data_IF_094523707225
#
_entry.id   IF_094523707225
#
_cell.length_a   1.000
_cell.length_b   1.000
_cell.length_c   1.000
_cell.angle_alpha   90.00
_cell.angle_beta   90.00
_cell.angle_gamma   90.00
#
_symmetry.space_group_name_H-M   'P 1'
#
loop_
_entity.id
_entity.type
_entity.pdbx_description
1 polymer ?
#
# COMPACT_ATOMS: atom_id res chain seq x y z
N UNK A 1 42.06 -31.70 7.74
CA UNK A 1 41.50 -30.86 6.80
C UNK A 1 40.51 -30.41 8.28
N UNK A 2 40.92 -28.59 8.75
CA UNK A 2 39.75 -28.70 9.65
C UNK A 2 39.10 -28.44 9.06
N UNK A 3 37.98 -28.46 10.30
CA UNK A 3 36.47 -28.53 9.68
C UNK A 3 35.81 -27.14 9.89
N UNK A 4 35.51 -27.19 8.75
CA UNK A 4 34.83 -25.59 8.63
C UNK A 4 33.76 -25.50 9.48
N UNK A 5 34.41 -24.74 10.86
CA UNK A 5 32.88 -24.55 11.53
C UNK A 5 31.35 -23.08 10.79
N UNK A 6 30.91 -23.28 10.54
CA UNK A 6 29.79 -22.49 10.83
C UNK A 6 30.26 -21.06 11.34
N UNK A 7 30.05 -19.82 10.63
CA UNK A 7 29.98 -18.99 10.54
C UNK A 7 29.05 -17.94 11.09
N UNK A 8 28.62 -17.40 12.22
CA UNK A 8 27.63 -16.14 12.04
C UNK A 8 27.65 -14.87 11.44
N UNK A 9 27.10 -14.75 10.92
CA UNK A 9 26.86 -12.95 10.27
C UNK A 9 25.78 -12.29 10.69
N UNK A 10 25.92 -11.20 11.44
CA UNK A 10 24.90 -9.75 11.39
C UNK A 10 24.78 -9.09 9.57
N UNK A 11 23.76 -8.88 9.47
CA UNK A 11 23.23 -8.67 8.10
C UNK A 11 22.12 -7.74 8.96
N UNK A 12 22.75 -6.23 8.28
CA UNK A 12 22.10 -4.90 8.92
C UNK A 12 21.92 -4.90 10.69
N UNK A 13 21.43 -4.16 11.00
CA UNK A 13 20.64 -3.26 10.20
C UNK A 13 21.39 -1.96 9.70
N UNK A 14 22.23 -2.03 9.80
CA UNK A 14 23.04 -0.64 9.27
C UNK A 14 23.58 -1.59 7.69
N UNK A 15 22.76 -2.28 6.67
CA UNK A 15 22.84 -2.09 5.68
C UNK A 15 21.73 -2.13 4.59
N UNK A 16 22.08 -1.55 3.28
CA UNK A 16 21.17 -1.19 2.36
C UNK A 16 20.14 -2.08 2.60
N UNK A 17 20.27 -3.49 1.91
CA UNK A 17 19.44 -4.26 1.84
C UNK A 17 18.47 -4.65 2.89
N UNK A 18 19.04 -4.53 4.27
CA UNK A 18 18.22 -4.69 5.42
C UNK A 18 17.20 -3.37 5.59
N UNK A 19 16.89 -2.74 5.27
CA UNK A 19 15.74 -1.28 4.99
C UNK A 19 16.31 -0.56 6.20
N UNK A 20 17.52 -0.19 6.76
CA UNK A 20 18.11 0.18 8.34
C UNK A 20 17.74 -0.12 9.48
N UNK A 21 16.66 -1.02 9.69
CA UNK A 21 15.88 -1.71 10.89
C UNK A 21 16.05 -3.27 10.98
N UNK A 22 16.32 -3.60 9.77
CA UNK A 22 16.42 -5.35 9.83
C UNK A 22 17.57 -5.61 10.66
N UNK A 23 17.88 -6.54 11.93
CA UNK A 23 18.61 -7.32 11.95
C UNK A 23 18.49 -8.64 11.82
N UNK A 24 19.17 -9.37 10.38
CA UNK A 24 19.48 -10.70 10.18
C UNK A 24 20.60 -11.30 10.73
N UNK A 25 20.74 -12.38 11.69
CA UNK A 25 21.53 -13.33 11.54
C UNK A 25 21.72 -14.47 10.89
N UNK A 26 22.48 -14.43 10.08
CA UNK A 26 22.88 -15.72 9.58
C UNK A 26 23.95 -16.51 9.45
N UNK A 27 23.40 -17.58 9.42
CA UNK A 27 24.41 -19.06 10.12
C UNK A 27 24.93 -19.90 8.73
N UNK A 28 25.81 -19.70 7.98
CA UNK A 28 26.56 -19.64 6.74
C UNK A 28 27.95 -21.28 7.02
N UNK A 29 27.73 -21.85 6.10
CA UNK A 29 28.68 -22.67 5.15
C UNK A 29 29.17 -22.21 3.90
N UNK A 30 30.80 -21.40 4.57
CA UNK A 30 31.21 -20.70 3.22
C UNK A 30 30.31 -19.39 2.70
N UNK A 31 29.83 -19.92 1.69
CA UNK A 31 28.89 -18.70 1.10
C UNK A 31 27.38 -18.88 1.21
N UNK A 32 26.78 -20.28 2.15
CA UNK A 32 25.36 -21.19 1.17
C UNK A 32 24.72 -20.78 3.03
N UNK A 33 24.04 -20.12 2.90
CA UNK A 33 23.25 -19.99 4.15
C UNK A 33 22.36 -21.47 4.61
N UNK A 34 22.77 -21.49 5.78
CA UNK A 34 22.30 -22.82 6.44
C UNK A 34 20.92 -22.24 7.44
N UNK A 35 21.02 -21.42 7.65
CA UNK A 35 19.81 -20.60 8.63
C UNK A 35 19.66 -18.95 8.33
N UNK A 36 18.44 -18.81 8.79
CA UNK A 36 18.58 -17.36 8.06
C UNK A 36 17.58 -16.52 9.83
N UNK A 37 17.88 -16.50 10.77
CA UNK A 37 17.08 -15.77 11.89
C UNK A 37 16.42 -13.97 11.81
N UNK A 38 16.08 -13.78 11.58
CA UNK A 38 15.23 -12.49 11.65
C UNK A 38 14.90 -11.90 12.50
N UNK A 39 15.51 -11.04 13.13
CA UNK A 39 15.25 -9.85 14.48
C UNK A 39 14.68 -8.82 14.30
N UNK A 40 13.36 -8.38 14.74
CA UNK A 40 12.14 -7.62 14.27
C UNK A 40 12.62 -6.73 15.97
N UNK A 41 11.48 -5.44 16.01
CA UNK A 41 11.43 -4.74 16.60
C UNK A 41 12.11 -3.16 16.69
N UNK A 42 13.03 -2.71 15.90
CA UNK A 42 14.03 -1.70 16.21
C UNK A 42 13.50 -0.79 15.48
N UNK A 43 12.01 -0.39 15.00
CA UNK A 43 10.44 0.26 14.66
C UNK A 43 9.22 0.04 15.20
N UNK A 44 9.46 -0.58 16.41
CA UNK A 44 8.43 -0.78 17.42
C UNK A 44 8.28 0.38 18.10
N UNK A 45 6.98 0.66 17.81
CA UNK A 45 6.09 2.40 17.55
C UNK A 45 4.69 2.24 18.61
N UNK A 46 4.63 0.99 19.09
CA UNK A 46 3.35 0.43 19.60
C UNK A 46 1.87 1.07 19.61
N UNK A 47 2.25 1.30 18.17
CA UNK A 47 0.70 1.69 17.00
C UNK A 47 -0.38 1.17 17.79
N UNK A 48 -0.24 0.19 17.83
CA UNK A 48 -1.76 -0.89 18.33
C UNK A 48 -2.19 -0.34 19.75
N UNK A 49 -1.49 0.27 20.66
CA UNK A 49 -1.64 0.29 22.44
C UNK A 49 -2.08 1.92 22.18
N UNK A 50 -1.17 2.80 21.30
CA UNK A 50 -1.23 4.33 20.94
C UNK A 50 -2.57 4.63 20.16
N UNK A 51 -3.03 3.61 19.46
CA UNK A 51 -4.53 3.83 18.74
C UNK A 51 -5.54 3.79 20.10
N UNK A 52 -5.60 2.77 20.58
CA UNK A 52 -6.57 2.48 22.16
C UNK A 52 -6.51 3.71 22.97
N UNK A 53 -5.63 4.38 23.19
CA UNK A 53 -5.62 5.78 23.67
C UNK A 53 -6.01 6.75 23.08
N UNK A 54 -6.50 7.09 21.57
CA UNK A 54 -7.25 8.09 21.29
C UNK A 54 -8.37 7.75 20.29
N UNK A 55 -8.96 8.87 20.28
CA UNK A 55 -10.46 8.57 19.50
C UNK A 55 -10.46 8.00 17.90
N UNK A 56 -11.27 7.32 17.17
CA UNK A 56 -11.09 6.82 16.35
C UNK A 56 -10.65 7.66 14.92
N UNK A 57 -11.27 8.61 15.08
CA UNK A 57 -10.38 9.91 13.92
C UNK A 57 -9.37 10.43 14.44
N UNK A 58 -8.48 10.28 15.46
CA UNK A 58 -7.23 10.46 15.74
C UNK A 58 -6.27 9.22 15.38
N UNK A 59 -6.73 7.86 15.69
CA UNK A 59 -5.94 7.18 15.48
C UNK A 59 -5.42 6.93 13.92
N UNK A 60 -6.59 7.39 12.99
CA UNK A 60 -6.02 6.83 11.64
C UNK A 60 -5.19 7.65 11.02
N UNK A 61 -4.09 9.05 11.34
CA UNK A 61 -2.88 9.25 10.88
C UNK A 61 -1.89 8.36 11.28
N UNK A 62 -2.16 7.47 12.31
CA UNK A 62 -0.90 6.41 12.56
C UNK A 62 -1.11 4.96 12.17
N UNK A 63 -2.26 4.77 10.60
CA UNK A 63 -2.71 3.61 9.65
C UNK A 63 -1.64 4.32 8.70
N UNK A 64 -1.64 5.70 8.09
CA UNK A 64 -0.53 5.32 7.06
C UNK A 64 0.92 5.69 7.51
N UNK A 65 1.22 5.27 8.69
CA UNK A 65 2.99 5.17 9.05
C UNK A 65 3.21 3.99 8.93
N UNK A 66 1.84 2.90 8.98
CA UNK A 66 2.12 1.35 9.15
C UNK A 66 3.17 1.42 7.82
N UNK A 67 2.47 0.36 6.90
CA UNK A 67 3.24 0.94 5.60
C UNK A 67 3.30 2.44 4.98
N UNK A 68 4.19 2.81 5.23
CA UNK A 68 4.39 3.99 4.75
C UNK A 68 4.80 4.63 3.33
N UNK A 69 4.90 3.23 2.42
CA UNK A 69 4.46 3.07 1.11
C UNK A 69 3.39 2.72 0.63
N UNK A 70 2.04 2.57 1.25
CA UNK A 70 1.33 2.12 0.39
C UNK A 70 -0.01 2.88 1.63
N UNK A 71 0.14 4.20 2.29
CA UNK A 71 -0.78 5.30 2.75
C UNK A 71 -2.36 4.53 2.52
N UNK A 72 -2.35 4.93 1.47
CA UNK A 72 -4.09 5.26 1.49
C UNK A 72 -4.91 3.90 1.74
N UNK A 73 -4.11 2.37 1.48
CA UNK A 73 -4.50 1.22 1.51
C UNK A 73 -4.66 1.02 3.18
N UNK A 74 -4.09 1.64 3.92
CA UNK A 74 -3.81 1.05 4.95
C UNK A 74 -5.19 1.89 6.03
N UNK A 75 -5.24 3.24 5.55
CA UNK A 75 -6.48 3.91 5.67
C UNK A 75 -7.76 2.98 6.10
N UNK A 76 -8.07 2.64 4.28
CA UNK A 76 -8.99 1.94 3.51
C UNK A 76 -9.12 0.99 4.74
N UNK A 77 -8.71 -0.65 5.06
CA UNK A 77 -8.95 -0.92 6.16
C UNK A 77 -9.52 -0.82 7.02
N UNK A 78 -9.12 0.53 7.93
CA UNK A 78 -9.12 1.32 9.05
C UNK A 78 -10.81 1.30 9.05
N UNK A 79 -10.83 2.33 7.80
CA UNK A 79 -12.35 2.99 7.51
C UNK A 79 -13.38 2.02 7.32
N UNK A 80 -12.86 0.91 6.73
CA UNK A 80 -14.02 -0.28 6.65
C UNK A 80 -14.24 -0.78 8.02
N UNK A 81 -13.57 -1.33 8.83
CA UNK A 81 -13.41 -1.67 10.33
C UNK A 81 -14.36 -1.01 10.74
N UNK A 82 -14.29 0.33 10.56
CA UNK A 82 -14.89 1.14 11.69
C UNK A 82 -16.67 1.05 11.11
N UNK A 83 -16.67 1.48 9.57
CA UNK A 83 -17.85 1.59 8.88
C UNK A 83 -18.54 0.61 9.17
N UNK A 84 -18.33 -0.67 9.23
CA UNK A 84 -18.73 -2.09 9.62
C UNK A 84 -19.40 -1.99 11.04
N UNK A 85 -18.40 -1.51 12.43
CA UNK A 85 -19.09 -1.67 13.17
C UNK A 85 -20.36 -0.31 13.57
N UNK A 86 -20.25 0.42 12.18
CA UNK A 86 -21.43 1.60 12.70
C UNK A 86 -22.78 1.36 11.96
N UNK A 87 -22.31 0.63 11.06
CA UNK A 87 -23.47 0.18 10.23
C UNK A 87 -23.52 0.88 8.95
N UNK A 88 -22.92 2.03 8.34
CA UNK A 88 -23.02 2.78 7.71
C UNK A 88 -23.00 2.35 6.66
N UNK A 89 -23.44 2.57 5.27
CA UNK A 89 -23.21 2.95 4.08
C UNK A 89 -22.62 3.56 3.19
N UNK A 90 -21.07 3.98 2.30
CA UNK A 90 -20.50 4.98 2.10
C UNK A 90 -20.98 5.37 1.05
N UNK A 91 -21.27 6.80 0.41
CA UNK A 91 -21.77 7.33 -0.65
C UNK A 91 -21.14 6.91 -2.37
N UNK A 92 -21.69 5.80 -2.97
CA UNK A 92 -21.19 5.46 -4.51
C UNK A 92 -19.94 6.39 -4.81
N UNK A 93 -20.11 7.19 -5.28
CA UNK A 93 -19.03 8.53 -5.45
C UNK A 93 -18.17 7.94 -4.79
N UNK A 94 -17.68 8.06 -3.48
CA UNK A 94 -16.59 8.28 -2.20
C UNK A 94 -15.63 6.73 -2.36
N UNK A 95 -16.79 5.57 -2.63
CA UNK A 95 -16.30 4.28 -3.03
C UNK A 95 -15.52 4.69 -4.20
N UNK A 96 -15.69 4.97 -5.51
CA UNK A 96 -14.85 4.97 -6.52
C UNK A 96 -14.01 5.48 -6.37
N UNK A 97 -13.83 7.29 -5.56
CA UNK A 97 -12.44 7.80 -5.28
C UNK A 97 -12.07 7.02 -4.66
N UNK A 98 -12.32 6.30 -3.56
CA UNK A 98 -11.32 5.08 -2.47
C UNK A 98 -10.71 3.71 -3.24
N UNK A 99 -11.13 3.31 -4.42
CA UNK A 99 -11.11 2.22 -5.35
C UNK A 99 -10.03 3.17 -6.04
N UNK A 100 -10.31 4.27 -6.44
CA UNK A 100 -9.15 4.69 -7.70
C UNK A 100 -7.85 5.22 -6.98
N UNK A 101 -7.90 5.70 -5.49
CA UNK A 101 -6.79 6.22 -4.71
C UNK A 101 -6.05 4.68 -4.30
N UNK A 102 -7.05 3.73 -4.54
CA UNK A 102 -6.00 2.44 -3.41
C UNK A 102 -5.44 1.59 -5.00
N UNK A 103 -5.85 1.75 -5.74
CA UNK A 103 -4.95 1.52 -6.91
C UNK A 103 -3.90 2.73 -7.15
N UNK A 104 -3.97 3.60 -7.36
CA UNK A 104 -3.15 5.17 -7.28
C UNK A 104 -1.68 4.56 -6.49
N UNK A 105 -2.13 4.14 -5.14
CA UNK A 105 -1.13 3.78 -4.04
C UNK A 105 -0.53 2.28 -4.29
N UNK A 106 -1.31 1.34 -5.21
CA UNK A 106 -0.90 0.05 -5.42
C UNK A 106 0.39 0.58 -6.79
N UNK A 107 0.02 1.20 -7.55
CA UNK A 107 1.37 1.63 -8.45
C UNK A 107 2.27 2.34 -7.50
N UNK A 108 2.02 3.49 -6.77
CA UNK A 108 2.82 3.82 -5.97
C UNK A 108 4.06 2.86 -4.74
N UNK A 109 3.33 1.61 -4.23
CA UNK A 109 4.04 0.72 -4.26
C UNK A 109 4.74 -0.24 -4.56
N UNK A 110 4.36 -0.69 -6.08
CA UNK A 110 4.70 -1.35 -6.87
C UNK A 110 6.06 -0.68 -7.63
N UNK A 111 6.29 0.74 -7.82
CA UNK A 111 7.37 1.53 -8.60
C UNK A 111 8.40 1.58 -7.28
N UNK A 112 7.94 1.80 -5.98
CA UNK A 112 8.98 1.65 -5.13
C UNK A 112 10.14 0.36 -4.83
N UNK A 113 8.91 -0.54 -5.11
CA UNK A 113 9.29 -2.18 -4.97
C UNK A 113 10.57 -2.19 -6.12
N UNK A 114 9.89 -2.34 -7.18
CA UNK A 114 10.72 -2.26 -8.72
C UNK A 114 12.00 -1.42 -8.62
N UNK A 115 12.39 -0.45 -8.23
CA UNK A 115 12.98 0.81 -7.81
C UNK A 115 14.60 0.10 -7.00
N UNK A 116 13.90 -0.15 -5.93
CA UNK A 116 14.93 -0.70 -4.98
C UNK A 116 15.23 -2.20 -5.07
N UNK A 117 14.07 -3.07 -5.67
CA UNK A 117 14.62 -4.66 -5.58
C UNK A 117 15.81 -4.55 -7.01
N UNK A 118 15.30 -3.59 -8.23
CA UNK A 118 16.20 -3.48 -8.97
C UNK A 118 17.62 -2.76 -8.79
N UNK A 119 17.63 -1.74 -7.83
CA UNK A 119 19.15 -1.27 -7.02
C UNK A 119 19.79 -2.34 -6.70
N UNK A 120 19.32 -3.45 -5.84
CA UNK A 120 19.50 -4.35 -5.22
C UNK A 120 20.37 -5.49 -5.97
N UNK A 121 19.63 -5.61 -7.19
CA UNK A 121 20.27 -6.70 -8.47
C UNK A 121 21.56 -5.56 -9.07
N UNK A 122 21.47 -4.62 -8.73
CA UNK A 122 22.53 -3.76 -9.81
C UNK A 122 21.99 -3.12 -10.72
N UNK A 123 20.63 -2.85 -11.09
CA UNK A 123 19.89 -1.94 -11.86
C UNK A 123 19.35 -0.78 -11.42
N UNK A 124 20.76 0.26 -11.03
CA UNK A 124 20.29 1.66 -10.74
C UNK A 124 19.46 2.54 -11.70
N UNK A 125 19.48 2.88 -12.84
CA UNK A 125 18.45 3.43 -13.45
C UNK A 125 16.90 3.16 -13.42
N UNK A 126 16.40 2.07 -13.06
CA UNK A 126 15.27 1.46 -12.33
C UNK A 126 14.69 2.16 -11.78
N UNK A 127 15.37 2.52 -10.34
CA UNK A 127 14.98 3.21 -9.49
C UNK A 127 14.43 4.84 -9.75
N UNK A 128 15.72 5.82 -10.49
CA UNK A 128 15.65 6.82 -11.01
C UNK A 128 14.56 7.13 -12.12
N UNK A 129 14.01 5.82 -12.90
CA UNK A 129 12.62 5.88 -13.86
C UNK A 129 11.41 5.80 -12.87
N UNK A 130 11.11 4.85 -11.69
CA UNK A 130 10.14 4.87 -10.82
C UNK A 130 9.92 5.79 -10.27
N UNK A 131 10.93 6.42 -9.73
CA UNK A 131 10.66 7.38 -8.90
C UNK A 131 10.12 8.90 -9.47
N UNK A 132 10.48 8.59 -11.15
CA UNK A 132 9.87 10.02 -11.91
C UNK A 132 8.38 9.68 -12.00
N UNK A 133 7.92 8.51 -12.12
CA UNK A 133 6.15 8.30 -12.09
C UNK A 133 5.65 8.17 -10.65
N UNK A 134 6.82 8.22 -9.84
CA UNK A 134 6.00 7.95 -8.05
C UNK A 134 6.01 9.62 -7.86
N UNK A 135 6.74 10.57 -8.52
CA UNK A 135 6.45 12.34 -7.91
C UNK A 135 5.21 12.82 -8.74
N UNK A 136 4.60 12.17 -9.80
CA UNK A 136 3.49 12.24 -10.24
C UNK A 136 2.21 11.96 -9.51
N UNK A 137 2.45 10.63 -8.75
CA UNK A 137 0.57 10.36 -7.83
C UNK A 137 1.30 11.08 -6.76
N UNK A 138 2.40 11.41 -6.24
CA UNK A 138 1.95 12.11 -4.92
C UNK A 138 1.88 13.65 -5.22
N UNK A 139 1.81 14.22 -5.87
CA UNK A 139 1.14 15.60 -6.91
C UNK A 139 -0.41 15.17 -6.85
N UNK A 140 -0.89 13.75 -7.43
CA UNK A 140 -2.38 13.58 -6.89
C UNK A 140 -2.89 13.33 -5.51
N UNK A 141 -1.98 12.66 -4.83
CA UNK A 141 -2.01 12.87 -3.58
C UNK A 141 -2.06 14.55 -2.74
N UNK A 142 -0.99 15.33 -3.03
CA UNK A 142 -1.30 16.73 -2.63
C UNK A 142 -2.52 17.15 -2.66
N UNK A 143 -2.67 17.27 -3.80
CA UNK A 143 -3.82 17.84 -5.16
C UNK A 143 -5.21 17.67 -3.74
N UNK A 144 -5.56 16.46 -3.02
CA UNK A 144 -6.42 16.13 -2.31
C UNK A 144 -6.70 16.11 -0.75
N UNK A 145 -5.65 16.05 -0.40
CA UNK A 145 -5.52 15.92 0.93
C UNK A 145 -3.98 16.97 1.40
N UNK A 146 -3.42 17.76 1.02
CA UNK A 146 -2.87 18.60 1.06
C UNK A 146 -0.98 18.19 1.36
N UNK A 147 -0.52 16.97 2.12
CA UNK A 147 0.02 15.94 1.86
C UNK A 147 0.53 15.42 1.12
N UNK A 148 1.79 15.10 0.42
CA UNK A 148 2.67 14.58 -0.35
C UNK A 148 2.38 12.57 -0.11
N UNK A 149 2.56 12.40 0.96
CA UNK A 149 3.00 10.89 1.66
C UNK A 149 1.67 10.38 2.55
N UNK A 150 1.45 10.89 3.93
CA UNK A 150 0.66 10.52 4.84
C UNK A 150 -0.85 11.48 4.42
N UNK A 151 -1.98 11.27 4.11
CA UNK A 151 -2.86 11.89 3.45
C UNK A 151 -3.88 12.12 4.42
N UNK A 152 -3.83 10.81 5.32
CA UNK A 152 -4.99 11.01 5.93
C UNK A 152 -6.57 11.02 4.98
N UNK A 153 -6.93 10.64 4.42
CA UNK A 153 -7.75 11.54 3.56
C UNK A 153 -8.49 10.62 3.45
N UNK A 154 -8.97 9.28 3.60
CA UNK A 154 -10.22 8.28 3.71
C UNK A 154 -10.21 8.60 5.12
N UNK A 155 -11.84 8.43 5.03
CA UNK A 155 -12.40 9.10 6.77
C UNK A 155 -13.72 7.87 6.66
N UNK A 156 -13.98 7.90 8.21
CA UNK A 156 -15.00 6.69 8.42
C UNK A 156 -16.45 7.52 7.47
N UNK A 157 -17.14 6.65 6.83
CA UNK A 157 -18.15 7.57 6.24
C UNK A 157 -17.82 8.23 4.96
N UNK A 158 -16.52 8.37 4.21
CA UNK A 158 -16.54 8.32 2.50
C UNK A 158 -15.08 9.26 2.70
N UNK A 159 -15.01 10.47 1.94
CA UNK A 159 -13.29 10.96 1.97
C UNK A 159 -13.55 12.49 2.61
N UNK A 160 -12.36 12.87 2.85
CA UNK A 160 -12.30 13.51 3.46
C UNK A 160 -13.25 15.17 2.63
N UNK A 161 -12.69 15.60 1.12
CA UNK A 161 -13.12 16.28 0.39
C UNK A 161 -13.81 15.33 -0.81
N UNK A 162 -14.24 16.21 -1.41
CA UNK A 162 -14.42 16.05 -3.37
C UNK A 162 -13.10 15.76 -4.11
N UNK A 163 -12.34 15.55 -5.07
CA UNK A 163 -11.44 15.97 -6.34
C UNK A 163 -11.58 17.65 -6.47
N UNK A 164 -10.55 17.73 -6.77
CA UNK A 164 -10.48 19.39 -6.98
C UNK A 164 -10.76 19.77 -8.62
N UNK A 165 -11.54 20.45 -9.00
CA UNK A 165 -12.02 20.88 -10.05
C UNK A 165 -10.45 21.53 -10.86
N UNK A 166 -9.48 21.72 -10.40
CA UNK A 166 -8.46 22.37 -10.55
C UNK A 166 -7.18 21.65 -9.82
N UNK A 167 -6.06 21.29 -10.63
CA UNK A 167 -4.59 21.11 -9.95
C UNK A 167 -4.18 22.03 -9.27
N UNK A 168 -3.93 21.80 -8.21
CA UNK A 168 -3.43 23.23 -7.12
C UNK A 168 -1.70 23.65 -7.74
N UNK A 169 -1.61 25.08 -8.04
CA UNK A 169 -0.55 25.32 -8.23
C UNK A 169 0.86 25.26 -7.21
N UNK A 170 1.50 24.04 -7.63
CA UNK A 170 2.61 23.73 -6.75
C UNK A 170 3.54 24.73 -6.95
N UNK A 171 3.87 24.73 -5.63
CA UNK A 171 5.37 25.27 -5.58
C UNK A 171 6.63 24.61 -5.40
N UNK A 172 6.22 23.68 -6.32
CA UNK A 172 7.31 22.42 -6.86
C UNK A 172 8.10 23.42 -7.48
N UNK A 173 9.25 22.61 -7.44
CA UNK A 173 10.44 23.12 -8.41
C UNK A 173 10.33 23.12 -10.01
N UNK A 174 11.12 24.83 -10.53
CA UNK A 174 10.65 25.03 -11.56
C UNK A 174 10.30 23.69 -12.81
N UNK A 175 11.13 22.73 -12.82
CA UNK A 175 11.04 21.68 -13.66
C UNK A 175 9.63 20.39 -13.64
N UNK A 176 9.08 20.41 -12.10
CA UNK A 176 7.64 19.89 -12.30
C UNK A 176 6.54 20.79 -12.67
N UNK A 177 6.91 22.14 -12.27
CA UNK A 177 5.75 23.09 -13.16
C UNK A 177 6.10 23.01 -14.71
N UNK A 178 6.75 22.80 -15.24
CA UNK A 178 7.53 22.89 -16.72
C UNK A 178 6.64 21.83 -17.25
N UNK A 179 7.24 20.40 -16.70
CA UNK A 179 6.85 18.94 -16.83
C UNK A 179 5.01 18.84 -16.69
N UNK A 180 4.40 19.42 -15.70
CA UNK A 180 2.94 19.65 -15.95
C UNK A 180 2.21 20.13 -16.37
N UNK A 181 3.01 21.63 -17.10
CA UNK A 181 2.60 22.14 -18.47
C UNK A 181 3.04 21.68 -19.26
N UNK A 182 3.75 21.34 -19.77
CA UNK A 182 3.78 20.86 -20.83
C UNK A 182 3.08 19.45 -21.75
N UNK A 183 3.02 18.42 -20.50
CA UNK A 183 2.60 16.96 -20.75
C UNK A 183 0.97 17.46 -20.52
N UNK A 184 0.01 18.60 -20.05
CA UNK A 184 -1.64 18.58 -20.52
C UNK A 184 -2.00 19.57 -21.47
N UNK A 185 -1.24 19.44 -22.69
CA UNK A 185 -0.95 20.16 -23.77
C UNK A 185 -0.86 21.74 -23.96
N UNK A 186 -0.30 21.88 -22.69
CA UNK A 186 -0.40 23.90 -22.41
C UNK A 186 -1.37 24.07 -21.24
N UNK A 187 -2.49 23.22 -21.37
CA UNK A 187 -3.71 23.81 -20.38
C UNK A 187 -3.85 23.71 -19.10
N UNK A 188 -2.89 24.99 -18.63
CA UNK A 188 -2.85 25.48 -16.92
C UNK A 188 -3.81 24.98 -16.06
N UNK A 189 -5.34 24.48 -16.79
CA UNK A 189 -6.86 24.56 -15.73
C UNK A 189 -7.08 23.32 -16.04
N UNK A 190 -6.22 22.01 -16.50
CA UNK A 190 -6.66 20.68 -16.50
C UNK A 190 -7.53 20.40 -14.62
N UNK A 191 -8.42 19.46 -14.51
CA UNK A 191 -9.04 18.93 -13.14
C UNK A 191 -8.11 18.18 -12.64
N UNK A 192 -8.51 17.48 -11.64
CA UNK A 192 -7.21 16.34 -10.95
C UNK A 192 -7.42 15.32 -11.67
N UNK A 193 -9.00 15.00 -12.26
CA UNK A 193 -9.53 14.15 -12.74
C UNK A 193 -8.52 14.06 -14.86
N UNK A 194 -8.41 15.35 -14.70
CA UNK A 194 -7.55 15.04 -16.24
C UNK A 194 -5.84 14.98 -15.86
N UNK A 195 -5.85 15.12 -14.90
CA UNK A 195 -4.25 14.90 -14.58
C UNK A 195 -4.07 13.28 -14.25
N UNK A 196 -4.81 12.70 -13.99
CA UNK A 196 -4.88 10.93 -13.69
C UNK A 196 -5.63 10.11 -14.96
N UNK A 197 -6.05 11.08 -15.78
CA UNK A 197 -6.63 10.34 -17.13
C UNK A 197 -5.33 10.20 -17.52
N UNK A 198 -4.49 11.37 -17.98
CA UNK A 198 -3.34 11.95 -18.64
C UNK A 198 -2.09 10.35 -18.33
N UNK A 199 -2.01 10.47 -16.81
CA UNK A 199 -0.96 9.83 -16.36
C UNK A 199 -1.18 8.43 -16.71
N UNK A 200 -2.54 8.16 -16.37
CA UNK A 200 -2.67 6.45 -16.80
C UNK A 200 -2.77 5.68 -18.23
N UNK A 201 -2.99 6.79 -19.13
CA UNK A 201 -3.00 6.85 -20.57
C UNK A 201 -1.25 6.60 -21.22
N UNK A 202 -0.51 7.11 -20.55
CA UNK A 202 1.07 7.23 -20.58
C UNK A 202 1.38 5.98 -19.88
N UNK A 203 0.99 5.52 -18.21
CA UNK A 203 1.87 4.56 -17.37
C UNK A 203 2.23 3.14 -18.38
N UNK A 204 1.21 2.53 -19.33
CA UNK A 204 1.32 1.37 -20.02
C UNK A 204 2.62 0.95 -20.46
N UNK A 205 3.16 2.76 -21.41
CA UNK A 205 4.34 2.85 -22.32
C UNK A 205 5.60 2.67 -21.12
N UNK A 206 5.59 3.45 -19.88
CA UNK A 206 6.44 2.91 -18.64
C UNK A 206 6.71 2.02 -18.18
N UNK A 207 6.29 1.14 -18.15
CA UNK A 207 6.08 -0.24 -18.00
C UNK A 207 6.40 -0.86 -18.65
N UNK A 208 6.10 -0.83 -19.57
CA UNK A 208 6.92 -1.72 -21.02
C UNK A 208 8.35 -1.75 -20.97
N UNK A 209 8.78 -0.03 -20.77
CA UNK A 209 10.26 0.54 -20.60
C UNK A 209 11.11 -0.08 -19.81
N UNK A 210 10.33 -0.46 -18.25
CA UNK A 210 11.09 -1.27 -17.19
C UNK A 210 11.03 -2.49 -17.78
N UNK A 211 10.42 -3.46 -18.10
CA UNK A 211 10.16 -4.86 -18.47
C UNK A 211 11.25 -4.87 -19.62
N UNK A 212 11.04 -3.79 -20.86
CA UNK A 212 12.38 -3.66 -21.57
C UNK A 212 14.40 -4.04 -21.24
N UNK A 213 14.29 -3.23 -19.65
CA UNK A 213 15.16 -3.17 -19.35
C UNK A 213 15.16 -4.56 -18.18
N UNK A 214 14.34 -4.90 -17.55
CA UNK A 214 14.52 -6.31 -16.68
C UNK A 214 13.73 -7.26 -17.35
N UNK A 215 13.26 -7.58 -17.89
CA UNK A 215 12.22 -8.91 -18.23
C UNK A 215 13.26 -9.60 -18.67
N UNK A 216 13.74 -9.83 -20.00
CA UNK A 216 15.23 -10.73 -21.01
C UNK A 216 16.23 -9.87 -20.21
N UNK A 217 16.54 -9.44 -19.23
CA UNK A 217 17.67 -8.65 -18.67
C UNK A 217 18.72 -10.50 -18.45
N UNK A 218 19.89 -10.72 -18.36
CA UNK A 218 20.80 -11.45 -18.04
C UNK A 218 20.99 -11.69 -16.58
N UNK A 219 21.25 -10.47 -16.22
CA UNK A 219 21.88 -10.68 -14.64
C UNK A 219 20.38 -10.69 -14.11
N UNK A 220 19.59 -10.12 -14.30
CA UNK A 220 18.42 -9.89 -13.99
C UNK A 220 17.27 -11.61 -13.47
N UNK A 221 17.80 -11.98 -14.61
CA UNK A 221 17.10 -13.68 -14.66
C UNK A 221 17.79 -14.28 -13.67
N UNK A 222 19.45 -14.27 -13.71
CA UNK A 222 20.36 -14.97 -12.89
C UNK A 222 20.12 -14.70 -11.20
N UNK A 223 19.71 -13.37 -11.01
CA UNK A 223 19.33 -13.01 -9.51
C UNK A 223 18.19 -13.76 -9.37
N UNK A 224 17.09 -13.82 -10.15
CA UNK A 224 15.58 -14.19 -9.88
C UNK A 224 15.09 -15.38 -9.93
N UNK A 225 15.72 -16.34 -11.34
CA UNK A 225 14.78 -17.47 -11.67
C UNK A 225 15.38 -18.64 -10.57
N UNK A 226 14.26 -19.15 -10.52
CA UNK A 226 14.88 -20.22 -9.39
C UNK A 226 15.23 -19.62 -7.66
N UNK A 227 14.91 -18.79 -8.07
CA UNK A 227 15.49 -17.90 -6.01
C UNK A 227 14.18 -18.01 -5.28
N UNK A 228 14.22 -18.54 -4.21
CA UNK A 228 13.59 -17.90 -3.41
C UNK A 228 12.06 -18.84 -3.37
N UNK A 229 12.07 -20.04 -4.11
CA UNK A 229 11.31 -21.01 -4.44
C UNK A 229 9.87 -21.03 -3.31
N UNK A 230 8.92 -21.27 -2.92
CA UNK A 230 7.63 -21.71 -2.33
C UNK A 230 6.42 -22.45 -3.37
N UNK A 231 6.13 -23.40 -2.77
CA UNK A 231 5.29 -24.67 -3.21
C UNK A 231 3.98 -23.44 -2.91
N UNK A 232 2.97 -23.64 -3.98
CA UNK A 232 1.55 -23.49 -3.55
C UNK A 232 1.06 -23.83 -2.11
N UNK A 233 1.47 -25.18 -1.31
CA UNK A 233 1.12 -25.24 -0.04
C UNK A 233 2.04 -24.67 0.62
N UNK A 234 2.86 -24.82 0.53
CA UNK A 234 3.58 -24.37 1.71
C UNK A 234 3.57 -23.14 1.89
N UNK A 235 3.08 -21.99 0.62
CA UNK A 235 2.86 -20.64 0.78
C UNK A 235 1.80 -20.37 1.59
N UNK A 236 0.69 -20.76 1.61
CA UNK A 236 -0.87 -21.37 2.42
C UNK A 236 -0.52 -21.43 3.46
N UNK A 237 0.46 -22.48 3.98
CA UNK A 237 1.10 -23.03 5.43
C UNK A 237 2.03 -21.80 5.81
N UNK A 238 2.21 -20.96 5.27
CA UNK A 238 3.19 -20.00 5.73
C UNK A 238 2.42 -18.73 6.09
N UNK A 239 1.28 -18.59 6.11
CA UNK A 239 0.19 -17.26 5.29
C UNK A 239 0.78 -16.49 5.13
N UNK A 240 1.60 -16.24 3.38
CA UNK A 240 1.78 -15.86 2.44
C UNK A 240 0.25 -15.04 1.73
N UNK A 241 0.37 -14.20 1.48
CA UNK A 241 -0.82 -13.55 0.50
C UNK A 241 -0.22 -12.62 -0.56
N UNK A 242 -1.27 -12.07 -0.91
CA UNK A 242 -0.95 -11.22 -2.30
C UNK A 242 -0.02 -11.53 -3.49
N UNK A 243 0.91 -10.76 -4.03
CA UNK A 243 1.98 -11.42 -5.00
C UNK A 243 2.63 -12.26 -4.49
N UNK A 244 3.20 -12.61 -3.16
CA UNK A 244 3.90 -13.85 -2.84
C UNK A 244 2.91 -15.09 -2.92
N UNK A 245 1.51 -15.58 -2.46
CA UNK A 245 0.98 -16.38 -2.89
C UNK A 245 0.48 -16.58 -4.45
N UNK A 246 0.41 -15.71 -5.17
CA UNK A 246 -0.09 -16.15 -6.60
C UNK A 246 0.83 -15.80 -7.19
N UNK A 247 2.54 -15.66 -6.61
CA UNK A 247 3.65 -16.17 -7.62
C UNK A 247 4.22 -17.47 -7.34
N UNK A 248 3.39 -18.19 -6.36
CA UNK A 248 3.55 -19.69 -6.24
C UNK A 248 2.11 -20.50 -6.73
N UNK A 249 1.55 -19.99 -7.68
CA UNK A 249 0.49 -20.13 -8.45
C UNK A 249 -1.00 -20.35 -7.61
N UNK A 250 -1.43 -20.21 -7.05
CA UNK A 250 -2.56 -19.62 -6.15
C UNK A 250 -3.09 -18.11 -6.66
N UNK A 251 -4.75 -18.03 -7.22
CA UNK A 251 -5.21 -17.36 -7.83
C UNK A 251 -6.08 -16.78 -6.14
N UNK A 252 -5.76 -15.95 -5.46
CA UNK A 252 -6.06 -15.27 -4.18
C UNK A 252 -6.04 -13.98 -4.56
N UNK A 253 -7.32 -13.37 -4.47
CA UNK A 253 -7.39 -12.00 -4.56
C UNK A 253 -8.21 -11.32 -4.03
N UNK A 254 -8.62 -10.66 -2.96
CA UNK A 254 -9.82 -10.64 -2.12
C UNK A 254 -10.63 -9.47 -2.82
N UNK A 255 -10.14 -8.59 -3.89
CA UNK A 255 -10.86 -7.73 -4.61
C UNK A 255 -12.06 -8.86 -5.86
N UNK A 256 -11.50 -10.02 -6.07
CA UNK A 256 -12.62 -10.61 -6.61
C UNK A 256 -12.95 -11.57 -5.66
N UNK A 257 -12.44 -12.49 -4.37
CA UNK A 257 -13.06 -13.22 -3.84
C UNK A 257 -13.93 -12.85 -2.56
N UNK A 258 -13.79 -11.58 -2.54
CA UNK A 258 -14.63 -11.20 -0.94
C UNK A 258 -14.34 -9.49 -1.36
N UNK A 259 -15.18 -9.42 -2.62
CA UNK A 259 -14.96 -8.05 -2.98
C UNK A 259 -15.97 -6.81 -1.86
N UNK A 260 -15.14 -5.89 -2.02
CA UNK A 260 -15.26 -4.54 -1.08
C UNK A 260 -15.71 -3.30 -1.96
N UNK A 261 -16.21 -2.36 -1.85
CA UNK A 261 -16.71 -1.15 -2.35
C UNK A 261 -17.34 -1.39 -3.61
N UNK A 262 -16.36 -0.96 -4.85
CA UNK A 262 -17.18 -0.99 -6.34
C UNK A 262 -16.67 -2.49 -6.88
N UNK A 263 -15.34 -2.87 -6.06
CA UNK A 263 -14.36 -3.93 -6.69
C UNK A 263 -14.96 -4.80 -7.17
N UNK A 264 -16.72 -5.05 -7.41
CA UNK A 264 -17.38 -6.09 -7.65
C UNK A 264 -18.26 -5.42 -9.72
N UNK A 265 -17.56 -4.91 -9.61
CA UNK A 265 -17.95 -3.48 -10.76
C UNK A 265 -16.49 -3.25 -11.51
N UNK A 266 -15.44 -3.68 -10.82
CA UNK A 266 -14.15 -2.84 -11.84
C UNK A 266 -14.00 -4.75 -12.76
N UNK A 267 -13.64 -4.77 -14.25
CA UNK A 267 -12.75 -5.53 -15.12
C UNK A 267 -11.48 -5.00 -14.75
N UNK A 268 -10.72 -6.35 -14.30
CA UNK A 268 -9.51 -6.42 -13.88
C UNK A 268 -9.43 -8.05 -14.18
N UNK A 269 -7.52 -8.48 -14.06
CA UNK A 269 -7.53 -9.84 -14.36
C UNK A 269 -6.68 -10.26 -12.97
N UNK A 270 -6.66 -11.20 -12.25
CA UNK A 270 -5.69 -11.47 -11.76
C UNK A 270 -4.14 -12.22 -12.13
N UNK A 271 -3.34 -11.57 -11.67
CA UNK A 271 -2.09 -12.49 -12.48
C UNK A 271 -1.65 -13.24 -11.44
N UNK A 272 -1.00 -14.76 -12.18
CA UNK A 272 -0.75 -15.80 -11.32
C UNK A 272 0.60 -16.14 -12.09
N UNK A 273 1.39 -16.76 -10.92
CA UNK A 273 3.01 -17.42 -11.46
C UNK A 273 2.46 -18.94 -11.27
N UNK A 274 3.55 -19.62 -11.48
CA UNK A 274 4.03 -21.10 -11.70
C UNK A 274 4.77 -21.37 -11.14
N UNK A 275 6.13 -20.72 -11.13
CA UNK A 275 7.25 -21.40 -10.22
C UNK A 275 7.57 -21.25 -9.10
N UNK A 276 6.58 -20.26 -8.34
CA UNK A 276 6.80 -19.68 -7.26
C UNK A 276 8.31 -18.90 -6.81
N UNK A 277 8.80 -18.49 -7.68
CA UNK A 277 10.70 -17.98 -7.86
C UNK A 277 9.89 -16.46 -7.47
N UNK A 278 11.39 -15.51 -7.03
CA UNK A 278 11.84 -14.27 -7.10
C UNK A 278 11.08 -13.69 -8.57
N UNK A 279 11.35 -14.48 -9.77
CA UNK A 279 11.29 -13.91 -11.12
C UNK A 279 9.24 -14.01 -11.37
N UNK A 280 8.84 -15.46 -10.70
CA UNK A 280 7.57 -14.92 -11.09
C UNK A 280 6.59 -13.94 -10.14
N UNK A 281 7.34 -13.90 -9.19
CA UNK A 281 6.66 -12.50 -8.12
C UNK A 281 6.91 -11.08 -9.00
N UNK A 282 7.82 -10.82 -9.38
CA UNK A 282 8.42 -10.05 -10.20
C UNK A 282 7.43 -9.54 -11.44
N UNK A 283 7.41 -10.85 -12.14
CA UNK A 283 6.30 -10.81 -13.70
C UNK A 283 4.74 -10.52 -13.07
N UNK A 284 4.68 -11.26 -11.87
CA UNK A 284 2.85 -10.70 -10.80
C UNK A 284 2.65 -9.19 -10.65
N UNK A 285 3.85 -8.60 -10.13
CA UNK A 285 4.07 -7.04 -10.04
C UNK A 285 3.80 -6.22 -10.81
N UNK A 286 4.77 -6.55 -12.19
CA UNK A 286 4.30 -6.10 -13.47
C UNK A 286 2.91 -5.88 -14.22
N UNK A 287 2.31 -7.07 -13.90
CA UNK A 287 1.25 -7.03 -14.38
C UNK A 287 -0.01 -6.32 -13.71
N UNK A 288 0.33 -7.00 -12.15
CA UNK A 288 -0.65 -5.96 -11.73
C UNK A 288 -0.79 -4.60 -11.33
N UNK A 289 0.68 -3.98 -12.04
CA UNK A 289 0.21 -2.40 -12.40
C UNK A 289 -0.36 -2.17 -13.43
N UNK A 290 -0.40 -2.75 -14.77
CA UNK A 290 -1.27 -3.19 -15.81
C UNK A 290 -2.69 -2.91 -15.18
N UNK A 291 -3.10 -3.80 -14.67
CA UNK A 291 -4.23 -4.34 -13.92
C UNK A 291 -4.81 -3.23 -13.00
N UNK A 292 -3.71 -2.83 -12.04
CA UNK A 292 -4.09 -1.70 -11.45
C UNK A 292 -4.86 -0.48 -12.38
N UNK A 293 -4.07 0.32 -12.90
CA UNK A 293 -4.03 0.87 -14.39
C UNK A 293 -5.06 0.96 -15.25
N UNK A 294 -5.79 0.14 -15.51
CA UNK A 294 -7.04 -0.34 -16.04
C UNK A 294 -8.03 0.18 -15.04
N UNK A 295 -7.99 -0.30 -13.88
CA UNK A 295 -8.97 0.07 -12.88
C UNK A 295 -8.77 1.39 -12.44
N UNK A 296 -7.77 2.05 -12.85
CA UNK A 296 -8.00 3.66 -12.50
C UNK A 296 -8.62 4.27 -13.53
N UNK A 297 -8.46 3.77 -14.77
CA UNK A 297 -9.21 4.30 -15.87
C UNK A 297 -10.76 3.65 -16.33
N UNK A 298 -11.51 3.32 -15.44
CA UNK A 298 -12.59 2.76 -15.21
C UNK A 298 -13.04 3.76 -14.17
N UNK A 299 -12.06 4.08 -12.99
CA UNK A 299 -13.02 4.89 -12.14
C UNK A 299 -12.86 6.25 -12.57
N UNK A 300 -11.88 6.87 -13.55
CA UNK A 300 -11.94 7.83 -13.63
C UNK A 300 -12.85 8.44 -15.05
N UNK A 301 -13.11 7.55 -15.92
CA UNK A 301 -14.18 7.55 -16.40
C UNK A 301 -15.93 7.51 -15.67
N UNK A 302 -16.40 6.51 -14.79
CA UNK A 302 -17.15 7.21 -13.74
C UNK A 302 -17.38 8.52 -13.27
N UNK A 303 -16.09 8.62 -12.69
CA UNK A 303 -16.22 9.93 -11.76
C UNK A 303 -16.26 11.00 -12.39
N UNK A 304 -16.05 11.54 -13.82
CA UNK A 304 -16.63 12.40 -14.42
C UNK A 304 -18.12 12.55 -14.89
N UNK A 305 -18.86 11.41 -15.46
CA UNK A 305 -20.52 10.98 -15.63
C UNK A 305 -21.17 11.16 -14.37
N UNK A 306 -20.23 11.09 -13.43
CA UNK A 306 -21.70 10.59 -12.20
C UNK A 306 -20.85 11.71 -10.58
N UNK A 307 -20.99 12.97 -10.52
CA UNK A 307 -21.55 13.95 -9.50
C UNK A 307 -22.08 13.64 -8.21
N UNK A 308 -21.87 13.80 -6.66
CA UNK A 308 -22.52 13.46 -6.03
C UNK A 308 -21.86 14.02 -4.36
N UNK A 309 -22.59 13.25 -3.24
CA UNK A 309 -22.07 13.36 -2.08
C UNK A 309 -20.48 12.33 -2.22
N UNK A 310 -19.51 12.70 -1.48
CA UNK A 310 -18.47 12.21 -0.72
C UNK A 310 -18.16 11.28 0.56
N UNK A 311 -19.49 11.82 1.31
CA UNK A 311 -19.08 10.87 2.78
C UNK A 311 -20.77 11.57 3.19
N UNK A 312 -20.89 10.74 4.54
CA UNK A 312 -22.18 10.18 4.37
C UNK A 312 -22.50 11.35 5.11
N UNK A 313 -23.73 11.83 5.18
CA UNK A 313 -25.25 13.12 5.61
C UNK A 313 -25.40 12.18 7.02
N UNK A 314 -24.28 12.29 8.19
CA UNK A 314 -24.54 11.77 9.10
C UNK A 314 -23.42 12.57 10.10
N UNK A 315 -23.94 13.80 11.19
CA UNK A 315 -23.04 14.92 11.65
C UNK A 315 -22.57 13.97 12.73
N UNK A 316 -22.87 12.77 13.42
CA UNK A 316 -21.95 11.82 14.42
C UNK A 316 -20.90 11.36 13.91
N UNK A 317 -20.57 11.37 12.77
CA UNK A 317 -19.68 10.45 12.25
C UNK A 317 -18.97 11.43 10.99
N UNK A 318 -19.19 12.14 10.68
CA UNK A 318 -18.76 13.22 9.74
C UNK A 318 -18.94 14.49 9.79
N UNK A 319 -17.82 15.47 9.86
CA UNK A 319 -18.30 16.76 10.27
C UNK A 319 -19.28 17.80 9.27
N UNK A 320 -20.06 18.33 9.88
CA UNK A 320 -20.98 18.93 9.11
C UNK A 320 -20.41 20.15 8.15
N UNK A 321 -20.72 20.56 7.35
CA UNK A 321 -20.11 21.72 6.39
C UNK A 321 -20.00 23.10 6.48
N UNK A 322 -19.26 23.83 6.14
CA UNK A 322 -18.80 24.92 6.75
C UNK A 322 -20.00 26.29 6.75
N UNK A 323 -20.49 26.03 5.89
CA UNK A 323 -21.77 26.98 5.78
C UNK A 323 -22.63 26.64 6.97
N UNK A 324 -22.86 25.74 6.92
CA UNK A 324 -23.44 24.90 7.71
C UNK A 324 -23.44 25.26 9.68
N UNK A 325 -22.04 25.16 10.26
CA UNK A 325 -21.55 25.85 11.16
C UNK A 325 -21.55 27.36 11.42
N UNK A 326 -22.00 27.94 10.36
CA UNK A 326 -21.60 29.28 10.71
C UNK A 326 -23.01 29.59 10.60
N UNK A 327 -24.37 28.96 10.20
CA UNK A 327 -25.52 29.77 10.00
C UNK A 327 -26.69 28.16 11.05
N UNK A 328 -26.44 27.72 11.46
CA UNK A 328 -27.08 26.56 12.00
C UNK A 328 -26.28 25.94 13.31
N UNK A 329 -26.76 26.45 14.42
CA UNK A 329 -26.42 26.31 15.94
C UNK A 329 -26.03 24.69 16.21
N UNK A 330 -27.03 23.49 15.54
CA UNK A 330 -26.84 22.28 15.82
C UNK A 330 -25.64 21.68 15.09
N UNK A 331 -25.16 22.20 13.53
CA UNK A 331 -24.23 21.61 13.03
C UNK A 331 -22.88 22.22 13.85
N UNK A 332 -22.67 23.49 14.56
CA UNK A 332 -21.98 24.11 15.13
C UNK A 332 -21.32 23.20 16.73
N UNK A 333 -23.07 22.77 16.99
CA UNK A 333 -22.60 21.75 18.32
C UNK A 333 -21.73 20.51 17.89
N UNK A 334 -22.22 19.78 16.50
CA UNK A 334 -21.68 18.40 16.28
C UNK A 334 -20.82 19.00 15.49
N UNK A 335 -20.08 19.76 15.44
CA UNK A 335 -18.67 19.91 14.52
C UNK A 335 -17.25 20.07 16.06
N UNK A 336 -17.73 20.78 16.82
CA UNK A 336 -17.43 20.91 18.27
C UNK A 336 -17.24 19.35 19.13
N UNK A 337 -17.99 18.71 19.01
CA UNK A 337 -18.33 17.34 19.67
C UNK A 337 -17.42 16.76 18.84
N UNK A 338 -17.44 16.26 17.79
CA UNK A 338 -17.12 15.26 17.02
C UNK A 338 -15.21 16.25 17.08
N UNK A 339 -14.63 16.97 17.15
CA UNK A 339 -13.27 17.03 17.53
C UNK A 339 -12.71 17.09 18.84
N UNK A 340 -13.99 17.33 19.96
CA UNK A 340 -13.63 17.47 20.72
C UNK A 340 -13.29 16.23 21.83
N UNK A 341 -14.91 15.50 21.65
CA UNK A 341 -15.10 14.10 22.10
C UNK A 341 -14.66 13.20 21.04
N UNK A 342 -14.91 13.08 19.83
CA UNK A 342 -14.79 12.51 18.97
C UNK A 342 -16.34 11.48 18.73
N UNK A 343 -16.31 10.46 17.80
CA UNK A 343 -17.44 9.82 17.61
C UNK A 343 -17.76 8.39 18.75
N UNK A 344 -18.66 8.23 18.81
CA UNK A 344 -18.86 7.30 19.47
C UNK A 344 -19.14 5.81 18.00
N UNK A 345 -18.58 4.72 18.55
CA UNK A 345 -18.74 3.68 17.55
C UNK A 345 -19.39 2.23 18.44
N UNK A 346 -20.77 1.87 17.92
CA UNK A 346 -20.94 0.95 18.31
C UNK A 346 -20.80 -0.64 19.25
N UNK A 347 -20.98 -0.84 20.60
CA UNK A 347 -20.23 -1.80 20.64
C UNK A 347 -20.14 -2.73 20.17
N UNK A 348 -19.17 -3.82 20.10
CA UNK A 348 -19.11 -5.01 19.07
C UNK A 348 -17.71 -5.00 18.66
N UNK A 349 -17.48 -6.32 17.81
CA UNK A 349 -16.30 -6.57 17.03
C UNK A 349 -16.06 -6.50 15.49
N UNK A 350 -15.40 -6.21 15.01
CA UNK A 350 -15.00 -6.31 13.13
C UNK A 350 -13.97 -6.54 13.11
N UNK A 351 -13.88 -7.57 11.87
CA UNK A 351 -12.72 -7.68 11.34
C UNK A 351 -12.69 -6.82 9.63
N UNK A 352 -12.08 -6.24 8.88
CA UNK A 352 -11.68 -5.70 7.99
C UNK A 352 -10.70 -6.14 6.80
N UNK A 353 -10.58 -6.56 5.76
CA UNK A 353 -9.11 -6.65 5.47
C UNK A 353 -9.13 -6.02 3.54
N UNK A 354 -8.66 -5.59 3.44
CA UNK A 354 -8.09 -5.22 1.96
C UNK A 354 -7.01 -5.52 0.91
N UNK A 355 -7.22 -6.08 -0.08
CA UNK A 355 -6.19 -6.76 -0.89
C UNK A 355 -5.31 -5.78 -1.14
N UNK A 356 -3.84 -5.16 -0.20
CA UNK A 356 -2.82 -4.37 0.09
C UNK A 356 -1.94 -4.72 -1.10
N UNK A 357 -0.88 -3.76 -1.77
CA UNK A 357 -0.18 -4.04 -2.71
C UNK A 357 1.30 -5.03 -2.28
N UNK A 358 1.14 -5.33 -1.36
CA UNK A 358 1.81 -6.25 -0.22
C UNK A 358 1.23 -7.93 0.00
N UNK A 359 0.06 -7.71 0.37
CA UNK A 359 -0.72 -8.79 0.25
C UNK A 359 -2.46 -8.33 1.20
N UNK A 360 -3.07 -9.24 1.85
CA UNK A 360 -3.66 -8.97 2.75
C UNK A 360 -3.26 -7.71 3.70
N UNK A 361 -4.38 -6.63 4.43
CA UNK A 361 -4.06 -6.31 4.99
C UNK A 361 -5.15 -5.86 5.87
N UNK A 362 -5.25 -6.42 7.02
CA UNK A 362 -6.70 -6.39 8.01
C UNK A 362 -6.42 -5.67 9.37
N UNK A 363 -7.52 -5.24 9.61
CA UNK A 363 -7.57 -4.51 10.75
C UNK A 363 -8.90 -5.31 11.33
N UNK A 364 -8.52 -5.56 12.99
CA UNK A 364 -9.40 -5.79 13.55
C UNK A 364 -9.98 -5.13 14.74
N UNK A 365 -11.01 -4.55 15.29
CA UNK A 365 -10.99 -3.76 15.96
C UNK A 365 -12.47 -3.98 17.09
N UNK A 366 -12.09 -3.66 17.99
CA UNK A 366 -13.29 -4.15 18.96
C UNK A 366 -13.64 -2.43 19.52
N UNK A 367 -14.94 -2.52 20.00
CA UNK A 367 -15.49 -1.07 20.16
C UNK A 367 -16.15 -1.70 21.59
N UNK A 368 -16.34 -0.95 22.62
CA UNK A 368 -17.07 -0.67 23.48
C UNK A 368 -18.56 0.16 23.68
N UNK A 369 -18.49 0.89 22.52
CA UNK A 369 -19.41 1.61 22.38
C UNK A 369 -18.74 2.94 23.42
N UNK A 370 -17.64 3.24 23.12
CA UNK A 370 -16.54 4.53 23.81
C UNK A 370 -16.22 5.08 22.12
N UNK A 371 -15.87 6.66 22.87
CA UNK A 371 -14.89 7.04 21.39
C UNK A 371 -13.66 6.62 21.18
N UNK A 372 -13.54 5.56 22.04
CA UNK A 372 -11.90 4.79 21.68
C UNK A 372 -12.08 3.53 20.92
N UNK A 373 -10.88 3.17 20.16
CA UNK A 373 -11.19 1.66 20.25
C UNK A 373 -10.70 1.20 21.81
N UNK A 374 -11.60 -0.11 22.08
CA UNK A 374 -10.83 -0.56 23.01
C UNK A 374 -10.06 -1.80 23.23
N UNK A 375 -9.72 -2.40 21.53
CA UNK A 375 -8.98 -3.17 21.06
C UNK A 375 -8.60 -2.79 19.97
N UNK A 376 -7.58 -3.10 19.29
CA UNK A 376 -7.38 -2.92 18.08
C UNK A 376 -5.57 -3.80 17.64
N UNK A 377 -6.15 -4.59 16.35
CA UNK A 377 -5.27 -5.55 15.84
C UNK A 377 -5.35 -5.40 14.71
N UNK A 378 -3.61 -5.08 14.19
CA UNK A 378 -3.23 -5.33 13.03
C UNK A 378 -2.67 -6.60 12.34
N UNK A 379 -3.19 -7.09 11.32
CA UNK A 379 -2.53 -8.05 10.32
C UNK A 379 -1.69 -7.57 9.11
N UNK A 380 -0.74 -7.08 9.83
CA UNK A 380 0.49 -6.66 8.61
C UNK A 380 0.68 -7.76 7.46
N UNK A 381 0.50 -8.05 6.39
CA UNK A 381 1.13 -9.21 4.97
C UNK A 381 2.81 -9.33 5.57
N UNK A 382 3.58 -7.99 5.66
CA UNK A 382 5.14 -8.11 5.63
C UNK A 382 5.70 -8.86 7.10
N UNK A 383 4.68 -9.05 7.83
CA UNK A 383 5.07 -10.10 9.06
C UNK A 383 5.09 -11.93 9.11
N UNK A 384 4.35 -12.07 8.28
CA UNK A 384 3.73 -13.77 7.84
C UNK A 384 4.87 -13.81 6.57
N UNK A 385 5.57 -13.11 5.64
CA UNK A 385 6.19 -13.03 4.48
C UNK A 385 8.10 -12.97 5.20
N UNK A 386 7.92 -12.37 6.33
CA UNK A 386 9.13 -12.19 6.83
C UNK A 386 9.21 -13.72 7.53
N UNK A 387 8.38 -13.82 8.47
CA UNK A 387 8.48 -15.09 8.70
C UNK A 387 8.73 -16.58 7.59
N UNK A 388 8.80 -16.11 6.90
CA UNK A 388 9.52 -17.30 5.57
C UNK A 388 10.70 -17.32 5.35
N UNK A 389 11.47 -16.27 5.75
CA UNK A 389 12.68 -15.81 5.23
C UNK A 389 13.88 -16.78 5.29
N UNK A 390 13.66 -17.59 6.43
CA UNK A 390 14.47 -19.12 6.51
C UNK A 390 14.77 -20.09 6.01
N UNK A 391 13.27 -20.38 5.39
CA UNK A 391 12.82 -21.13 4.39
C UNK A 391 13.29 -21.47 3.09
N UNK A 392 12.93 -19.53 2.52
CA UNK A 392 13.07 -18.93 1.54
C UNK A 392 14.67 -19.13 0.77
N UNK A 393 15.33 -18.46 1.96
CA UNK A 393 16.87 -18.64 1.84
C UNK A 393 17.72 -19.48 2.41
N UNK A 394 16.96 -20.22 2.96
CA UNK A 394 18.41 -21.85 3.57
C UNK A 394 18.17 -22.50 1.65
N UNK A 395 19.78 -23.13 1.76
CA UNK A 395 20.90 -23.63 0.47
C UNK A 395 20.61 -22.51 -0.21
N UNK A 396 20.72 -21.31 -0.38
CA UNK A 396 21.03 -20.12 -1.20
C UNK A 396 21.70 -19.57 -0.75
N UNK A 397 22.98 -18.74 -1.50
CA UNK A 397 23.74 -17.79 -1.44
C UNK A 397 23.56 -16.92 -0.15
N UNK A 398 24.25 -15.66 0.06
CA UNK A 398 24.29 -14.46 0.60
C UNK A 398 23.63 -13.61 -0.39
N UNK A 399 24.55 -13.88 -1.43
CA UNK A 399 23.93 -12.59 -2.38
C UNK A 399 22.51 -12.93 -2.61
N UNK A 400 21.81 -13.82 -2.72
CA UNK A 400 20.44 -14.06 -3.13
C UNK A 400 19.68 -13.76 -1.90
N UNK A 401 20.35 -14.06 -0.66
CA UNK A 401 19.29 -13.27 0.86
C UNK A 401 18.81 -11.78 0.20
N UNK A 402 19.36 -10.78 -0.58
CA UNK A 402 19.12 -9.93 -0.77
C UNK A 402 18.25 -9.96 -2.00
N UNK A 403 18.21 -10.68 -2.97
CA UNK A 403 16.96 -10.64 -3.93
C UNK A 403 15.63 -11.08 -3.54
N UNK A 404 15.82 -12.14 -2.04
CA UNK A 404 14.78 -12.61 -1.22
C UNK A 404 13.97 -11.72 -0.13
N UNK A 405 15.03 -11.08 0.39
CA UNK A 405 14.25 -10.22 1.33
C UNK A 405 13.63 -8.75 0.29
N UNK A 406 14.13 -8.55 -0.85
CA UNK A 406 13.21 -7.68 -1.99
C UNK A 406 12.26 -7.99 -2.49
N UNK A 407 12.43 -9.50 -2.87
CA UNK A 407 11.33 -9.97 -3.27
C UNK A 407 9.84 -10.27 -2.57
N UNK A 408 9.79 -10.06 -0.78
CA UNK A 408 9.03 -10.08 -0.44
C UNK A 408 8.31 -8.33 -0.06
N UNK A 409 9.12 -7.65 -0.47
CA UNK A 409 8.55 -6.07 -0.45
C UNK A 409 8.28 -5.85 1.29
N UNK A 410 9.25 -6.12 1.69
CA UNK A 410 8.61 -5.88 3.40
C UNK A 410 9.11 -3.94 3.56
N UNK A 411 8.33 -3.39 4.97
CA UNK A 411 8.06 -2.47 4.96
C UNK A 411 8.32 -2.77 7.08
N UNK A 412 9.02 -2.15 7.27
CA UNK A 412 9.01 -2.52 8.95
C UNK A 412 8.04 -2.08 9.29
N UNK A 413 7.37 -0.30 8.85
CA UNK A 413 6.52 -0.30 9.73
C UNK A 413 5.47 -0.75 10.35
N UNK A 414 4.96 -1.18 9.15
CA UNK A 414 3.73 -2.47 9.16
C UNK A 414 4.06 -3.75 10.20
N UNK A 415 5.45 -4.51 10.16
CA UNK A 415 5.95 -5.39 10.63
C UNK A 415 5.96 -5.45 12.23
N UNK A 416 6.77 -4.41 12.71
CA UNK A 416 6.79 -3.99 13.82
C UNK A 416 5.79 -3.22 14.54
N UNK A 417 5.27 -2.73 14.22
CA UNK A 417 3.75 -1.81 14.16
C UNK A 417 3.82 -1.03 15.57
#
# INVERSE_FOLDING_TARGET
>A
MADIKNYTLNFGPQHPAAHGVLRLVLELDGEVIQRADPHIGLLHRATEKLAETKTFLQALPYMDRLDYVSMMCNEHAYCLAIEKLLGIEVPIRAQYIRVMYSELTRLLNHLLWLGAHGLDCGAMNILIYCFREREDIFDMYEAVSGARMHAAYFRPGGVYRDLPDSMPQYRASKIHNERATRELNGNRSGSLLDFIDDFSQRFPKNVDDYETLLTDNRIWKQRTVGIGVVSPERALNLGLTGPMLRGSGFAWDLRKTQPYEVYAKMDFDVPVGTNGDTYDRYLVRVEEMRQANRIIQQCVAWLRANPGPVIVDDHKVAPPSRVGMKTNMEDLIHHFKLFTEGMHVSEGEAYAAVEHPKGEFGIYLVSDGANKPYRLKIRAPGFAHLAALDEMARGHMLADAVAIIGTMDIVFGEIDR
#
